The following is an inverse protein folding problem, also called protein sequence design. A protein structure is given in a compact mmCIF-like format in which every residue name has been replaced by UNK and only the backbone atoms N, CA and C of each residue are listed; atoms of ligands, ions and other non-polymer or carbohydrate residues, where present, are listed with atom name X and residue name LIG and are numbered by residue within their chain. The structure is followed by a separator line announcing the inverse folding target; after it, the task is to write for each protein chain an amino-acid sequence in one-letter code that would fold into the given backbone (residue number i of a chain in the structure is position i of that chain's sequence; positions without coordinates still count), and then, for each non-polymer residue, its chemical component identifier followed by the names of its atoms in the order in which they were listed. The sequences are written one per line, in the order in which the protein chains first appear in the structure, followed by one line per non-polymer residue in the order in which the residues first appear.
data_IF_401718034504
#
_entry.id   IF_401718034504
#
_cell.length_a   1.000
_cell.length_b   1.000
_cell.length_c   1.000
_cell.angle_alpha   90.00
_cell.angle_beta   90.00
_cell.angle_gamma   90.00
#
_symmetry.space_group_name_H-M   'P 1'
#
loop_
_entity.id
_entity.type
_entity.pdbx_description
1 polymer ?
#
# COMPACT_ATOMS: atom_id res chain seq x y z
N UNK A 1 2.69 -10.94 -3.93
CA UNK A 1 3.93 -10.26 -4.79
C UNK A 1 5.16 -10.83 -4.00
N UNK A 2 5.94 -12.14 -4.62
CA UNK A 2 7.46 -12.39 -4.16
C UNK A 2 8.05 -11.16 -3.99
N UNK A 3 7.89 -10.03 -5.02
CA UNK A 3 9.28 -8.84 -4.95
C UNK A 3 8.61 -7.62 -3.51
N UNK A 4 7.17 -7.97 -3.48
CA UNK A 4 7.00 -6.81 -2.57
C UNK A 4 7.43 -7.50 -1.34
N UNK A 5 7.02 -8.75 -0.64
CA UNK A 5 7.72 -9.81 0.44
C UNK A 5 9.25 -9.69 0.53
N UNK A 6 9.73 -9.40 -0.40
CA UNK A 6 11.60 -9.41 -0.31
C UNK A 6 11.52 -7.50 0.30
N UNK A 7 10.45 -6.91 -0.39
CA UNK A 7 10.93 -5.90 -0.05
C UNK A 7 10.82 -5.11 1.33
N UNK A 8 9.29 -6.17 1.99
CA UNK A 8 9.29 -5.63 3.38
C UNK A 8 9.72 -6.81 4.11
N UNK A 9 10.80 -7.53 3.72
CA UNK A 9 11.46 -8.32 4.82
C UNK A 9 10.69 -9.54 5.08
N UNK A 10 9.46 -10.17 4.35
CA UNK A 10 8.85 -10.94 4.57
C UNK A 10 9.01 -12.30 4.18
N UNK A 11 8.85 -13.52 4.85
CA UNK A 11 8.43 -15.07 3.82
C UNK A 11 7.35 -15.16 2.78
N UNK A 12 7.92 -15.25 1.54
CA UNK A 12 6.66 -16.05 0.69
C UNK A 12 6.04 -17.46 0.58
N UNK A 13 4.82 -17.29 0.87
CA UNK A 13 3.96 -15.90 0.39
C UNK A 13 3.36 -15.53 1.37
N UNK A 14 3.16 -14.32 0.92
CA UNK A 14 2.51 -13.46 2.22
C UNK A 14 1.12 -12.95 1.48
N UNK A 15 0.22 -12.61 2.49
CA UNK A 15 -0.85 -11.92 2.25
C UNK A 15 -1.63 -11.31 3.26
N UNK A 16 -2.65 -10.40 2.56
CA UNK A 16 -3.13 -9.47 3.48
C UNK A 16 -3.80 -9.50 5.19
N UNK A 17 -4.24 -10.80 4.95
CA UNK A 17 -4.22 -11.92 6.32
C UNK A 17 -3.41 -12.05 7.50
N UNK A 18 -2.45 -12.16 6.85
CA UNK A 18 -0.90 -12.56 7.82
C UNK A 18 -0.95 -11.24 8.82
N UNK A 19 -1.75 -9.77 8.58
CA UNK A 19 -1.29 -9.08 9.52
C UNK A 19 -0.28 -8.06 9.93
N UNK A 20 0.85 -8.61 8.68
CA UNK A 20 1.98 -7.74 8.85
C UNK A 20 2.37 -6.66 8.06
N UNK A 21 1.03 -6.09 7.81
CA UNK A 21 0.98 -4.70 7.27
C UNK A 21 0.02 -4.44 7.62
N UNK A 22 -0.10 -2.94 7.75
CA UNK A 22 -1.48 -1.62 8.69
C UNK A 22 -2.24 -1.41 8.01
N UNK A 23 -3.07 -3.01 7.73
CA UNK A 23 -4.72 -2.70 7.43
C UNK A 23 -5.23 -3.84 7.63
N UNK A 24 -6.65 -4.14 7.49
CA UNK A 24 -7.46 -4.88 7.97
C UNK A 24 -8.37 -5.31 6.55
N UNK A 25 -9.58 -6.41 7.30
CA UNK A 25 -10.75 -6.52 6.15
C UNK A 25 -11.34 -5.70 5.54
N UNK A 26 -11.10 -5.56 4.26
CA UNK A 26 -11.83 -4.83 3.24
C UNK A 26 -10.80 -3.73 2.86
N UNK A 27 -9.63 -3.58 3.19
CA UNK A 27 -8.72 -2.52 3.34
C UNK A 27 -7.43 -3.10 2.25
N UNK A 28 -7.24 -1.99 1.33
CA UNK A 28 -5.77 -1.99 0.69
C UNK A 28 -5.12 -1.28 1.38
N UNK A 29 -3.94 -1.16 0.65
CA UNK A 29 -2.91 -0.30 0.88
C UNK A 29 -1.44 -0.24 0.33
N UNK A 30 -1.22 1.32 -0.13
CA UNK A 30 0.21 1.64 -0.42
C UNK A 30 0.75 2.21 0.37
N UNK A 31 1.62 1.80 0.17
CA UNK A 31 2.93 2.17 1.06
C UNK A 31 4.47 2.35 0.61
N UNK A 32 5.20 3.26 0.83
CA UNK A 32 6.80 3.46 0.57
C UNK A 32 7.59 2.98 1.68
N UNK A 33 8.23 1.81 0.62
CA UNK A 33 9.56 1.47 1.90
C UNK A 33 11.07 1.98 1.06
N UNK A 34 11.52 2.75 1.46
CA UNK A 34 12.56 2.89 1.51
C UNK A 34 14.54 1.67 1.76
N UNK A 35 15.36 2.09 1.07
CA UNK A 35 16.04 1.37 1.34
C UNK A 35 15.71 -0.42 0.95
N UNK A 36 15.53 -0.42 0.01
CA UNK A 36 14.97 -2.22 -0.12
C UNK A 36 15.94 -2.91 -1.41
N UNK A 37 16.25 -1.75 -2.26
CA UNK A 37 17.69 -2.05 -3.24
C UNK A 37 18.69 -1.66 -3.10
N UNK A 38 19.16 -0.31 -2.10
CA UNK A 38 19.68 0.62 -2.25
C UNK A 38 19.25 1.69 -1.57
N UNK A 39 19.69 2.44 -0.48
CA UNK A 39 19.59 3.53 0.75
C UNK A 39 19.52 4.62 -0.75
N UNK A 40 18.03 5.40 -0.06
CA UNK A 40 17.64 6.16 -0.81
C UNK A 40 16.63 6.21 -2.04
N UNK A 41 16.53 4.91 -2.68
CA UNK A 41 16.06 4.50 -3.50
C UNK A 41 14.47 4.21 -2.43
N UNK A 42 13.19 4.47 -3.37
CA UNK A 42 12.35 3.72 -2.58
C UNK A 42 11.53 2.75 -3.53
N UNK A 43 10.84 1.82 -2.71
CA UNK A 43 9.74 0.64 -3.33
C UNK A 43 8.54 1.20 -3.42
N UNK A 44 7.56 0.85 -4.29
CA UNK A 44 5.93 1.40 -3.58
C UNK A 44 5.17 0.17 -3.33
N UNK A 45 4.91 -0.17 -2.47
CA UNK A 45 4.16 -1.67 -1.86
C UNK A 45 2.76 -0.50 -2.16
N UNK A 46 2.44 -1.89 -2.82
CA UNK A 46 0.74 -2.31 -3.44
C UNK A 46 0.03 -3.77 -2.58
N UNK A 47 -0.59 -3.59 -2.21
CA UNK A 47 -1.38 -5.06 -1.01
C UNK A 47 -2.87 -4.75 -0.99
N UNK A 48 -3.76 -5.67 -0.52
CA UNK A 48 -5.29 -5.96 -0.11
C UNK A 48 -4.91 -6.65 0.33
N UNK A 49 -6.61 -6.75 1.24
CA UNK A 49 -6.90 -7.98 2.36
C UNK A 49 -7.41 -9.05 0.97
N UNK A 50 -7.94 -8.66 0.32
CA UNK A 50 -8.53 -9.07 -0.98
C UNK A 50 -8.20 -8.75 -2.71
N UNK A 51 -8.38 -9.64 -3.28
CA UNK A 51 -7.77 -9.03 -5.01
C UNK A 51 -8.97 -8.26 -5.07
N UNK A 52 -9.71 -7.65 -4.55
CA UNK A 52 -10.75 -6.31 -4.71
C UNK A 52 -10.22 -5.16 -4.07
N UNK A 53 -9.51 -5.29 -3.08
CA UNK A 53 -9.09 -4.12 -2.34
C UNK A 53 -7.57 -3.61 -3.02
N UNK A 54 -7.17 -4.74 -3.48
CA UNK A 54 -5.49 -4.61 -4.45
C UNK A 54 -5.69 -4.26 -5.28
N UNK A 55 -6.70 -3.95 -6.31
CA UNK A 55 -7.21 -3.47 -7.09
C UNK A 55 -7.82 -1.96 -7.32
N UNK A 56 -8.48 -1.59 -6.02
CA UNK A 56 -8.58 -0.15 -5.39
C UNK A 56 -7.59 0.43 -4.69
N UNK A 57 -6.68 -0.01 -4.31
CA UNK A 57 -5.16 0.53 -3.77
C UNK A 57 -4.39 1.30 -5.06
N UNK A 58 -4.53 -0.07 -6.09
CA UNK A 58 -3.65 -0.12 -7.12
C UNK A 58 -4.13 1.50 -8.18
N UNK A 59 -5.64 1.64 -8.42
CA UNK A 59 -6.77 2.22 -9.05
C UNK A 59 -6.22 4.11 -8.55
N UNK A 60 -6.24 3.73 -6.95
CA UNK A 60 -6.02 5.12 -6.26
C UNK A 60 -4.42 5.31 -6.76
N UNK A 61 -3.69 4.60 -6.81
CA UNK A 61 -2.09 5.06 -7.17
C UNK A 61 -1.90 5.22 -9.03
N UNK A 62 -2.64 4.83 -9.53
CA UNK A 62 -2.95 5.10 -11.24
C UNK A 62 -3.51 6.17 -11.59
N UNK A 63 -4.29 7.07 -10.12
CA UNK A 63 -5.33 8.11 -10.59
C UNK A 63 -4.53 8.88 -9.64
N UNK A 64 -3.01 8.86 -9.12
CA UNK A 64 -2.21 9.89 -8.27
C UNK A 64 -2.79 11.58 -8.58
N UNK A 65 -2.57 11.91 -9.46
CA UNK A 65 -3.08 13.33 -9.54
C UNK A 65 -4.65 14.03 -9.24
N UNK A 66 -5.38 12.94 -9.05
CA UNK A 66 -6.98 13.08 -9.34
C UNK A 66 -6.80 13.02 -7.13
N UNK A 67 -5.67 12.15 -6.50
CA UNK A 67 -5.77 11.96 -5.36
C UNK A 67 -4.56 12.29 -4.27
N UNK A 68 -3.66 13.38 -4.96
CA UNK A 68 -2.56 14.07 -4.84
C UNK A 68 -2.80 14.66 -3.23
N UNK A 69 -3.75 14.89 -3.11
CA UNK A 69 -4.04 15.69 -1.72
C UNK A 69 -3.92 14.37 -0.95
N UNK A 70 -4.41 13.51 -0.80
CA UNK A 70 -4.47 12.47 0.19
C UNK A 70 -3.45 11.57 0.26
N UNK A 71 -2.54 11.73 -0.94
CA UNK A 71 -1.14 10.93 -1.16
C UNK A 71 -0.05 11.21 -0.78
N UNK A 72 -0.03 13.20 -0.67
CA UNK A 72 1.33 13.71 -0.84
C UNK A 72 1.26 13.97 0.92
N UNK A 73 2.37 13.58 0.83
CA UNK A 73 3.19 14.07 2.60
C UNK A 73 3.31 12.66 3.15
N UNK A 74 2.46 11.82 3.23
CA UNK A 74 2.24 10.03 3.32
C UNK A 74 2.79 9.33 3.15
N UNK A 75 3.65 8.51 4.02
CA UNK A 75 5.03 7.02 3.33
C UNK A 75 3.87 6.35 3.52
N UNK A 76 2.32 5.85 4.22
CA UNK A 76 1.64 5.11 3.82
C UNK A 76 -0.02 5.45 3.60
N UNK A 77 -0.76 4.95 3.13
CA UNK A 77 -2.38 5.23 3.14
C UNK A 77 -3.07 3.60 2.68
N UNK A 78 -4.29 3.55 3.98
CA UNK A 78 -5.34 2.90 3.11
C UNK A 78 -6.40 2.61 2.58
N UNK A 79 -6.75 2.23 1.66
CA UNK A 79 -7.74 2.75 0.77
C UNK A 79 -8.68 1.72 0.76
N UNK A 80 -9.81 2.14 1.21
CA UNK A 80 -10.99 1.22 1.58
C UNK A 80 -11.90 1.07 -0.25
N UNK A 81 -11.92 2.43 -0.52
CA UNK A 81 -12.38 2.88 -2.21
C UNK A 81 -11.35 3.59 -2.73
N UNK A 82 -12.03 3.64 -4.26
CA UNK A 82 -11.48 4.72 -4.85
C UNK A 82 -12.09 6.27 -4.94
N UNK A 83 -12.07 6.66 -3.96
CA UNK A 83 -12.38 7.86 -3.45
C UNK A 83 -11.63 8.80 -2.67
N UNK A 84 -11.34 10.04 -2.40
CA UNK A 84 -11.08 10.84 -1.54
C UNK A 84 -11.39 10.79 -0.14
N UNK A 85 -12.42 10.25 0.11
CA UNK A 85 -12.89 9.59 1.78
C UNK A 85 -12.50 7.92 1.75
N UNK A 86 -12.26 7.38 0.87
CA UNK A 86 -11.94 6.09 1.32
C UNK A 86 -10.65 6.09 1.24
N UNK A 87 -9.52 7.41 1.33
CA UNK A 87 -8.28 6.90 1.30
C UNK A 87 -7.95 7.87 2.84
N UNK A 88 -6.88 6.68 3.54
CA UNK A 88 -6.58 7.37 4.85
C UNK A 88 -5.10 7.24 5.24
N UNK A 89 -4.50 8.26 5.57
CA UNK A 89 -3.16 7.96 6.23
C UNK A 89 -2.80 7.12 7.04
N UNK A 90 -2.11 6.00 7.30
CA UNK A 90 -1.45 5.00 8.01
C UNK A 90 -0.85 6.00 8.79
N UNK A 91 -1.28 6.08 10.41
CA UNK A 91 -0.27 6.99 11.59
C UNK A 91 0.49 5.46 12.18
N UNK A 92 1.88 5.89 12.05
CA UNK A 92 2.87 5.52 12.31
C UNK A 92 2.54 5.89 14.35
#
# INVERSE_FOLDING_TARGET
NKLTAQALGLTYPTYGSSGLLPFAQGEGYVGLTDGVLEIGKYAVVVAGWEAGDTRNACSVLQQFGTFATQLDGNMAVKVTSVSASGITPVTS
#
